data_IF_100910040191
#
_entry.id   IF_100910040191
#
_cell.length_a   1.000
_cell.length_b   1.000
_cell.length_c   1.000
_cell.angle_alpha   90.00
_cell.angle_beta   90.00
_cell.angle_gamma   90.00
#
_symmetry.space_group_name_H-M   'P 1'
#
loop_
_entity.id
_entity.type
_entity.pdbx_description
1 polymer ?
#
# COMPACT_ATOMS: atom_id res chain seq x y z
N UNK A 1 -0.23 15.49 -8.69
CA UNK A 1 -0.42 14.35 -8.02
C UNK A 1 0.35 14.17 -7.00
N UNK A 2 0.01 13.99 -5.71
CA UNK A 2 0.05 14.17 -4.69
C UNK A 2 0.82 13.15 -4.28
N UNK A 3 1.47 12.80 -3.28
CA UNK A 3 2.22 11.82 -2.69
C UNK A 3 1.66 11.94 -1.43
N UNK A 4 1.98 10.53 -0.39
CA UNK A 4 1.85 10.71 0.90
C UNK A 4 3.16 9.33 1.83
N UNK A 5 3.92 9.66 2.67
CA UNK A 5 4.29 8.14 3.43
C UNK A 5 3.24 7.74 4.50
N UNK A 6 3.50 6.72 4.61
CA UNK A 6 2.92 5.64 4.91
C UNK A 6 3.78 4.88 6.05
N UNK A 7 3.90 5.12 7.67
CA UNK A 7 4.27 4.49 8.44
C UNK A 7 2.98 3.31 9.19
N UNK A 8 3.30 2.25 9.07
CA UNK A 8 2.37 1.34 9.63
C UNK A 8 2.39 -0.10 9.95
N UNK A 9 1.87 -0.98 11.02
CA UNK A 9 1.81 -2.30 10.71
C UNK A 9 0.73 -2.59 10.07
N UNK A 10 1.46 -3.20 9.05
CA UNK A 10 0.54 -3.72 8.02
C UNK A 10 0.58 -5.64 7.56
N UNK A 11 -0.91 -6.19 7.19
CA UNK A 11 -0.67 -7.54 6.62
C UNK A 11 0.31 -7.61 5.16
N UNK A 12 1.11 -8.01 4.97
CA UNK A 12 1.24 -8.23 3.61
C UNK A 12 1.46 -9.29 3.04
N UNK A 13 0.69 -9.73 1.67
CA UNK A 13 0.10 -10.63 0.89
C UNK A 13 0.69 -10.85 -0.20
N UNK A 14 0.88 -12.48 -0.59
CA UNK A 14 0.88 -12.84 -1.64
C UNK A 14 2.69 -12.33 -2.88
N UNK A 15 3.62 -12.47 -2.50
CA UNK A 15 4.54 -12.29 -2.41
C UNK A 15 5.18 -12.43 -4.03
N UNK A 16 5.28 -11.66 -4.64
CA UNK A 16 5.90 -11.75 -6.27
C UNK A 16 7.33 -10.99 -7.05
N UNK A 17 7.88 -11.82 -7.33
CA UNK A 17 9.23 -11.37 -7.33
C UNK A 17 8.83 -10.84 -8.86
N UNK A 18 9.56 -9.98 -9.41
CA UNK A 18 9.31 -9.09 -10.96
C UNK A 18 10.23 -10.01 -11.43
N UNK A 19 10.27 -10.27 -12.99
CA UNK A 19 11.07 -10.84 -14.13
C UNK A 19 11.82 -9.80 -13.92
N UNK A 20 13.49 -10.11 -14.61
CA UNK A 20 14.51 -9.50 -14.33
C UNK A 20 15.29 -8.51 -13.29
N UNK A 21 14.45 -8.78 -11.88
CA UNK A 21 14.36 -7.86 -10.55
C UNK A 21 14.57 -8.73 -9.85
N UNK A 22 15.57 -9.80 -9.49
CA UNK A 22 15.75 -10.80 -8.80
C UNK A 22 15.92 -10.47 -7.35
N UNK A 23 15.80 -9.11 -6.81
CA UNK A 23 15.72 -8.66 -5.65
C UNK A 23 14.79 -7.70 -5.34
N UNK A 24 13.35 -7.45 -6.66
CA UNK A 24 12.55 -6.37 -6.37
C UNK A 24 11.30 -7.42 -5.74
N UNK A 25 10.63 -7.43 -5.24
CA UNK A 25 9.02 -8.07 -4.48
C UNK A 25 8.11 -6.90 -4.16
N UNK A 26 6.74 -7.34 -4.85
CA UNK A 26 5.98 -7.00 -4.80
C UNK A 26 4.50 -7.55 -3.78
N UNK A 27 3.92 -6.72 -3.00
CA UNK A 27 3.19 -7.52 -1.68
C UNK A 27 1.70 -7.13 -2.66
N UNK A 28 0.93 -7.16 -1.87
CA UNK A 28 -0.45 -6.91 -1.80
C UNK A 28 -0.82 -6.69 -0.41
N UNK A 29 -0.50 -5.26 0.11
CA UNK A 29 -0.61 -5.09 1.47
C UNK A 29 -1.99 -4.58 1.89
N UNK A 30 -2.05 -4.48 2.98
CA UNK A 30 -3.38 -4.22 3.95
C UNK A 30 -3.67 -3.36 5.10
N UNK A 31 -3.47 -2.26 4.95
CA UNK A 31 -3.60 -1.17 5.61
C UNK A 31 -4.79 -1.00 6.76
N UNK A 32 -5.24 -1.56 8.12
CA UNK A 32 -5.81 -1.52 8.62
C UNK A 32 -6.12 0.14 9.29
N UNK A 33 -6.83 0.89 9.16
CA UNK A 33 -6.93 1.87 10.54
C UNK A 33 -7.93 2.58 11.43
N UNK A 34 -8.45 1.42 12.00
CA UNK A 34 -9.74 1.21 12.74
C UNK A 34 -10.42 -0.12 13.07
N UNK A 35 -11.34 -0.65 13.97
CA UNK A 35 -11.78 -1.90 14.40
C UNK A 35 -13.10 -1.44 13.22
N UNK A 36 -13.90 -2.35 12.33
CA UNK A 36 -14.72 -2.64 11.43
C UNK A 36 -14.64 -1.98 10.15
N UNK A 37 -13.58 -0.95 10.04
CA UNK A 37 -13.47 -0.37 8.91
C UNK A 37 -12.37 -1.49 7.82
N UNK A 38 -12.99 -1.21 6.15
CA UNK A 38 -11.97 -2.09 5.36
C UNK A 38 -10.79 -1.59 5.32
N UNK A 39 -9.90 -2.04 5.02
CA UNK A 39 -8.66 -2.23 5.18
C UNK A 39 -8.43 -1.38 4.00
N UNK A 40 -6.89 0.11 3.82
CA UNK A 40 -6.68 0.29 1.99
C UNK A 40 -5.78 -0.71 1.82
N UNK A 41 -6.25 -1.17 0.78
CA UNK A 41 -5.12 -2.24 0.11
C UNK A 41 -4.11 -1.23 -0.56
N UNK A 42 -2.81 -1.57 -0.94
CA UNK A 42 -1.98 -1.08 -1.54
C UNK A 42 -0.55 -2.15 -2.05
N UNK A 43 -0.89 -1.80 -3.67
CA UNK A 43 0.06 -2.41 -4.46
C UNK A 43 1.60 -1.97 -4.35
N UNK A 44 2.25 -2.62 -3.48
CA UNK A 44 3.35 -2.04 -2.46
C UNK A 44 4.89 -2.91 -2.95
N UNK A 45 5.83 -2.04 -3.36
CA UNK A 45 6.96 -3.13 -4.11
C UNK A 45 8.10 -2.80 -3.33
N UNK A 46 8.54 -3.48 -2.98
CA UNK A 46 10.08 -3.64 -1.62
C UNK A 46 11.19 -4.01 -2.69
N UNK A 47 12.65 -3.46 -2.42
CA UNK A 47 13.78 -3.81 -2.68
C UNK A 47 14.27 -4.71 -1.83
N UNK A 48 14.73 -6.08 -1.43
CA UNK A 48 14.79 -6.88 -0.87
C UNK A 48 16.14 -6.99 -0.51
N UNK A 49 17.22 -6.53 -0.26
CA UNK A 49 18.76 -5.83 -0.43
C UNK A 49 19.02 -6.93 0.95
N UNK A 50 17.97 -7.49 1.99
CA UNK A 50 18.61 -7.99 3.01
C UNK A 50 18.71 -9.49 3.06
N UNK A 51 17.87 -10.06 1.57
CA UNK A 51 17.72 -11.37 1.31
C UNK A 51 16.78 -12.13 2.49
N UNK A 52 15.47 -11.32 3.00
CA UNK A 52 14.38 -11.44 3.77
C UNK A 52 13.96 -13.03 2.97
N UNK A 53 13.40 -13.64 3.57
CA UNK A 53 12.58 -15.15 3.25
C UNK A 53 11.47 -14.74 3.14
N UNK A 54 10.74 -14.86 2.30
CA UNK A 54 8.95 -14.33 2.02
C UNK A 54 8.27 -15.63 2.33
N UNK A 55 8.12 -17.22 3.20
CA UNK A 55 8.23 -18.72 3.24
C UNK A 55 6.70 -18.86 2.80
N UNK A 56 6.05 -17.98 3.57
CA UNK A 56 4.63 -17.48 3.80
C UNK A 56 4.08 -16.65 2.70
N UNK A 57 2.77 -17.19 2.58
CA UNK A 57 2.14 -16.15 1.78
C UNK A 57 1.32 -15.11 2.33
N UNK A 58 1.25 -14.97 3.11
CA UNK A 58 0.84 -14.09 4.41
C UNK A 58 1.66 -13.50 5.44
N UNK A 59 2.19 -12.28 5.97
CA UNK A 59 2.99 -12.20 6.68
C UNK A 59 2.46 -11.13 7.65
N UNK A 60 3.29 -10.41 8.85
CA UNK A 60 2.75 -9.35 9.27
C UNK A 60 3.98 -8.43 9.44
N UNK A 61 4.02 -7.17 9.39
CA UNK A 61 5.15 -6.20 9.11
C UNK A 61 5.28 -5.16 9.59
N UNK A 62 5.98 -4.29 9.89
CA UNK A 62 5.95 -2.72 10.40
C UNK A 62 6.97 -2.26 9.05
N UNK A 63 6.21 -1.35 8.54
CA UNK A 63 7.28 -1.18 7.34
C UNK A 63 6.84 0.43 7.34
N UNK A 64 7.66 1.56 6.25
CA UNK A 64 7.52 2.91 6.10
C UNK A 64 7.34 2.64 4.47
N UNK A 65 6.30 3.13 4.06
CA UNK A 65 6.52 3.00 2.30
C UNK A 65 6.24 4.80 1.86
N UNK A 66 6.57 5.07 0.90
CA UNK A 66 5.67 6.52 -0.29
C UNK A 66 4.84 5.75 -0.99
N UNK A 67 3.79 6.38 -0.64
CA UNK A 67 2.48 5.88 -1.80
C UNK A 67 1.67 7.22 -2.41
N UNK A 68 0.98 6.75 -3.60
CA UNK A 68 0.07 7.75 -3.75
C UNK A 68 -1.20 7.07 -4.49
N UNK A 69 -2.37 7.33 -4.46
CA UNK A 69 -4.03 7.03 -4.97
C UNK A 69 -3.25 6.21 -5.98
N UNK A 70 -3.95 5.16 -6.28
CA UNK A 70 -4.58 4.52 -7.77
C UNK A 70 -5.07 5.44 -8.33
N UNK A 71 -4.79 5.46 -9.85
CA UNK A 71 -5.95 5.40 -10.54
C UNK A 71 -6.18 4.52 -11.33
N UNK A 72 -7.12 4.85 -12.02
CA UNK A 72 -7.58 4.11 -12.98
C UNK A 72 -6.43 3.83 -14.10
N UNK A 73 -6.11 2.41 -14.64
CA UNK A 73 -5.49 2.49 -15.51
C UNK A 73 -4.40 2.41 -15.61
N UNK A 74 -3.62 2.58 -14.59
CA UNK A 74 -2.11 2.50 -14.11
C UNK A 74 -2.08 0.97 -14.54
N UNK A 75 -0.62 0.86 -15.13
CA UNK A 75 -0.22 -0.45 -15.31
C UNK A 75 0.14 -1.14 -13.92
N UNK A 76 -0.44 -2.05 -13.31
CA UNK A 76 -0.01 -2.57 -12.03
C UNK A 76 0.99 -4.18 -12.87
N UNK A 77 1.71 -4.79 -11.85
CA UNK A 77 1.82 -6.05 -11.99
C UNK A 77 0.67 -7.31 -11.91
N UNK A 78 0.48 -7.89 -12.26
CA UNK A 78 -0.93 -8.32 -12.25
C UNK A 78 -0.94 -9.53 -10.98
N UNK A 79 -1.62 -9.40 -10.36
CA UNK A 79 -2.15 -10.08 -8.78
C UNK A 79 -2.88 -11.19 -9.39
N UNK A 80 -2.52 -12.48 -8.03
CA UNK A 80 -3.31 -13.49 -8.40
C UNK A 80 -5.36 -13.29 -8.77
N UNK A 81 -5.32 -12.34 -7.83
CA UNK A 81 -6.70 -11.83 -8.01
C UNK A 81 -7.27 -10.73 -8.84
N UNK A 82 -8.31 -10.12 -8.96
CA UNK A 82 -8.80 -8.91 -9.37
C UNK A 82 -8.88 -7.86 -8.57
N UNK A 83 -7.54 -7.45 -7.80
CA UNK A 83 -7.77 -6.37 -6.31
C UNK A 83 -7.95 -5.01 -6.89
N UNK A 84 -9.21 -4.37 -6.40
CA UNK A 84 -8.92 -3.09 -6.62
C UNK A 84 -7.92 -2.04 -5.79
N UNK A 85 -6.65 -1.85 -6.22
CA UNK A 85 -5.79 -1.06 -5.46
C UNK A 85 -6.44 0.35 -4.80
N UNK A 86 -6.62 1.05 -3.46
CA UNK A 86 -6.37 2.30 -3.37
C UNK A 86 -5.23 3.16 -3.23
N UNK A 87 -4.05 2.48 -3.05
CA UNK A 87 -2.70 3.11 -2.98
C UNK A 87 -1.64 1.98 -3.84
N UNK A 88 -0.70 2.93 -4.41
CA UNK A 88 0.27 2.36 -4.84
C UNK A 88 1.84 2.64 -4.41
N UNK A 89 3.04 1.91 -4.04
CA UNK A 89 4.33 2.59 -3.81
C UNK A 89 5.14 1.62 -3.76
N UNK A 90 6.29 2.42 -3.23
CA UNK A 90 7.36 1.49 -2.77
C UNK A 90 7.67 1.34 -1.44
N UNK A 91 7.80 0.36 -1.06
CA UNK A 91 8.60 0.09 0.85
C UNK A 91 10.02 0.47 0.99
N UNK A 92 9.75 1.59 1.67
CA UNK A 92 11.81 2.08 2.08
C UNK A 92 12.20 1.35 3.58
N UNK A 93 11.58 1.02 4.11
CA UNK A 93 11.70 -0.07 5.40
C UNK A 93 10.76 -1.26 5.65
N UNK A 94 11.63 -1.88 5.85
CA UNK A 94 10.40 -3.34 6.39
C UNK A 94 11.19 -4.11 7.23
N UNK A 95 9.96 -4.56 8.27
CA UNK A 95 10.78 -5.52 9.40
C UNK A 95 9.74 -6.30 9.95
N UNK A 96 10.40 -7.77 10.00
CA UNK A 96 8.72 -8.72 10.58
C UNK A 96 8.45 -8.00 11.96
N UNK A 97 6.94 -8.29 12.06
CA UNK A 97 6.49 -7.63 13.06
C UNK A 97 5.85 -9.21 13.76
N UNK A 98 5.80 -10.38 13.55
CA UNK A 98 5.12 -11.03 14.01
C UNK A 98 4.36 -10.97 15.45
N UNK A 99 3.11 -11.96 15.45
CA UNK A 99 2.34 -11.67 16.62
C UNK A 99 1.57 -10.60 16.94
N UNK A 100 1.91 -10.03 16.05
CA UNK A 100 0.97 -8.64 15.84
C UNK A 100 -0.34 -8.62 15.46
N UNK A 101 -1.42 -7.89 15.80
CA UNK A 101 -2.85 -8.18 15.38
C UNK A 101 -3.42 -6.97 14.92
N UNK A 102 -3.05 -6.59 13.51
CA UNK A 102 -3.28 -5.01 13.63
C UNK A 102 -4.93 -4.88 12.97
N UNK A 103 -5.80 -6.16 12.85
CA UNK A 103 -6.78 -5.67 13.12
C UNK A 103 -7.67 -5.40 14.51
N UNK A 104 -7.05 -5.69 15.27
CA UNK A 104 -7.70 -5.22 16.64
C UNK A 104 -6.62 -3.90 17.12
N UNK A 105 -6.15 -3.66 17.38
CA UNK A 105 -5.05 -2.44 17.24
C UNK A 105 -3.97 -1.75 16.24
N UNK A 106 -4.78 -1.07 15.17
CA UNK A 106 -4.09 -0.89 14.11
C UNK A 106 -3.09 0.57 14.20
N UNK A 107 -1.91 0.36 14.07
CA UNK A 107 -1.09 1.39 14.30
C UNK A 107 -0.52 1.79 12.56
N UNK A 108 -0.90 3.28 12.55
CA UNK A 108 -0.99 3.50 11.15
C UNK A 108 -0.74 5.05 11.46
N UNK A 109 0.35 5.85 10.88
CA UNK A 109 0.52 7.51 9.83
C UNK A 109 0.82 7.51 8.97
N UNK A 110 -0.19 8.52 8.62
CA UNK A 110 -0.21 8.62 7.17
C UNK A 110 0.37 10.49 6.81
N UNK A 111 1.12 10.37 6.17
CA UNK A 111 1.32 12.41 6.35
C UNK A 111 1.81 12.52 4.47
N UNK A 112 1.04 13.70 3.98
CA UNK A 112 1.69 13.98 2.77
C UNK A 112 0.91 14.99 2.43
N UNK A 113 1.18 15.54 1.20
CA UNK A 113 0.88 16.90 0.99
C UNK A 113 -0.55 16.81 0.52
N UNK A 114 -1.32 17.57 0.41
CA UNK A 114 -2.61 17.63 0.20
C UNK A 114 -3.30 18.63 -0.74
N UNK A 115 -2.89 18.06 -2.35
CA UNK A 115 -3.36 19.00 -3.50
C UNK A 115 -4.83 18.60 -3.80
N UNK A 116 -5.65 19.51 -3.52
CA UNK A 116 -6.57 19.90 -3.69
C UNK A 116 -6.56 20.74 -5.07
N UNK A 117 -6.97 19.62 -6.57
CA UNK A 117 -8.18 20.41 -6.78
C UNK A 117 -8.74 21.54 -6.60
N UNK A 118 -9.50 22.63 -6.78
CA UNK A 118 -10.61 23.46 -6.52
C UNK A 118 -11.79 22.17 -7.88
N UNK A 119 -12.88 21.81 -6.82
CA UNK A 119 -13.63 21.34 -7.67
C UNK A 119 -14.14 22.46 -8.76
N UNK A 120 -14.10 22.97 -10.11
CA UNK A 120 -14.62 23.63 -10.75
C UNK A 120 -16.56 23.50 -10.98
N UNK A 121 -17.00 23.48 -10.27
CA UNK A 121 -18.51 22.93 -9.91
C UNK A 121 -19.16 24.25 -9.15
N UNK A 122 -19.01 25.65 -9.78
CA UNK A 122 -19.29 26.48 -9.75
C UNK A 122 -19.99 27.31 -11.10
N UNK A 123 -20.21 27.09 -12.03
CA UNK A 123 -21.14 27.61 -13.39
C UNK A 123 -21.69 26.57 -13.79
N UNK A 124 -23.16 26.65 -13.86
CA UNK A 124 -23.87 26.28 -14.68
C UNK A 124 -25.33 26.86 -14.10
N UNK A 125 -26.05 27.92 -15.02
CA UNK A 125 -27.23 28.37 -15.35
C UNK A 125 -28.43 27.46 -14.46
N UNK A 126 -28.72 28.49 -13.57
CA UNK A 126 -30.34 28.74 -13.19
C UNK A 126 -30.97 29.73 -14.69
N UNK A 127 -31.49 29.17 -15.32
CA UNK A 127 -32.39 30.45 -15.83
C UNK A 127 -33.36 30.73 -15.29
#
# INVERSE_FOLDING_TARGET
MSSASVTAVAVLESPRQVEGQPKTIIFDAQLYQGLEQQPLVAHLRYFNENDLSFTDDVGVYFLHAAVAKAVKGADLLPSNANIVYDLVGDILFLYPAPGTEPTYLPWVHIAGTVCGTPDTYFSKEIH
#
